data_IF_466477718682
#
_entry.id   IF_466477718682
#
_cell.length_a   1.000
_cell.length_b   1.000
_cell.length_c   1.000
_cell.angle_alpha   90.00
_cell.angle_beta   90.00
_cell.angle_gamma   90.00
#
_symmetry.space_group_name_H-M   'P 1'
#
loop_
_entity.id
_entity.type
_entity.pdbx_description
1 polymer ?
#
# COMPACT_ATOMS: atom_id res chain seq x y z
N UNK A 1 2.64 -2.61 25.61
CA UNK A 1 2.32 -1.07 25.10
C UNK A 1 2.85 -0.77 23.84
N UNK A 2 1.97 -0.64 23.15
CA UNK A 2 1.92 -0.36 21.37
C UNK A 2 3.32 0.58 20.95
N UNK A 3 3.52 0.31 19.55
CA UNK A 3 4.76 1.24 19.39
C UNK A 3 4.35 2.49 19.30
N UNK A 4 3.41 2.64 18.90
CA UNK A 4 2.38 3.87 18.64
C UNK A 4 2.14 4.87 19.73
N UNK A 5 1.80 4.08 21.32
CA UNK A 5 2.27 4.42 22.53
C UNK A 5 3.37 5.10 22.94
N UNK A 6 4.49 4.64 22.54
CA UNK A 6 5.78 5.16 22.42
C UNK A 6 5.86 6.27 21.96
N UNK A 7 5.74 6.28 20.19
CA UNK A 7 5.63 7.44 19.60
C UNK A 7 5.05 8.54 20.52
N UNK A 8 3.92 8.25 20.61
CA UNK A 8 2.53 9.20 21.00
C UNK A 8 3.16 9.63 22.38
N UNK A 9 4.30 9.19 23.23
CA UNK A 9 4.81 9.10 24.75
C UNK A 9 5.94 10.35 24.53
N UNK A 10 6.68 9.76 23.62
CA UNK A 10 7.85 10.61 22.86
C UNK A 10 7.67 11.99 22.71
N UNK A 11 6.50 11.76 22.00
CA UNK A 11 6.10 13.31 21.62
C UNK A 11 5.64 14.01 22.27
N UNK A 12 5.16 13.77 23.32
CA UNK A 12 4.11 14.72 24.20
C UNK A 12 5.43 15.04 25.38
N UNK A 13 6.41 14.06 25.90
CA UNK A 13 7.79 15.01 26.07
C UNK A 13 8.12 16.03 26.14
N UNK A 14 8.13 15.74 24.48
CA UNK A 14 9.06 17.19 23.87
C UNK A 14 8.25 18.19 23.66
N UNK A 15 6.76 18.29 24.09
CA UNK A 15 5.99 19.31 23.72
C UNK A 15 5.67 20.11 25.26
N UNK A 16 5.91 20.98 25.95
CA UNK A 16 5.16 21.19 27.12
C UNK A 16 3.91 21.61 26.58
N UNK A 17 3.04 20.89 27.29
CA UNK A 17 1.25 20.77 28.10
C UNK A 17 0.63 21.75 27.18
N UNK A 18 -0.19 20.64 26.12
CA UNK A 18 -1.68 21.14 25.72
C UNK A 18 -2.48 19.78 25.55
N UNK A 19 -3.86 20.34 25.99
CA UNK A 19 -4.56 19.12 26.10
C UNK A 19 -4.75 17.88 25.21
N UNK A 20 -4.93 16.72 25.28
CA UNK A 20 -4.60 15.71 24.10
C UNK A 20 -6.85 15.59 23.22
N UNK A 21 -6.11 16.22 22.41
CA UNK A 21 -7.42 16.46 20.97
C UNK A 21 -6.70 14.97 20.50
N UNK A 22 -7.71 14.39 19.94
CA UNK A 22 -7.57 12.87 19.16
C UNK A 22 -7.17 12.75 18.29
N UNK A 23 -5.37 13.20 17.51
CA UNK A 23 -4.70 12.96 16.68
C UNK A 23 -4.70 12.18 16.00
N UNK A 24 -5.09 11.55 14.52
CA UNK A 24 -5.32 10.63 13.56
C UNK A 24 -4.47 10.26 13.33
N UNK A 25 -3.62 8.84 12.92
CA UNK A 25 -2.52 8.36 12.11
C UNK A 25 -1.96 9.35 11.12
N UNK A 26 -2.83 10.00 10.84
CA UNK A 26 -1.83 11.15 9.66
C UNK A 26 -1.56 12.34 10.11
N UNK A 27 -1.93 12.61 11.59
CA UNK A 27 -1.25 14.05 12.05
C UNK A 27 0.26 13.48 12.69
N UNK A 28 0.15 12.47 13.18
CA UNK A 28 1.47 11.89 13.36
C UNK A 28 2.49 11.27 12.57
N UNK A 29 1.86 11.15 11.06
CA UNK A 29 2.72 11.14 10.01
C UNK A 29 3.13 12.26 9.66
N UNK A 30 2.15 13.10 9.52
CA UNK A 30 2.89 14.88 9.43
C UNK A 30 4.01 15.70 10.01
N UNK A 31 3.99 14.71 11.28
CA UNK A 31 4.89 15.24 12.76
C UNK A 31 6.39 14.88 12.65
N UNK A 32 6.42 13.49 12.32
CA UNK A 32 7.58 12.75 12.32
C UNK A 32 8.34 13.04 10.62
N UNK A 33 7.35 14.03 9.97
CA UNK A 33 8.51 14.08 8.58
C UNK A 33 9.63 15.22 9.08
N UNK A 34 9.07 16.08 9.91
CA UNK A 34 9.90 17.77 9.82
C UNK A 34 11.61 17.82 10.60
N UNK A 35 11.62 16.42 10.70
CA UNK A 35 12.80 16.19 11.73
C UNK A 35 13.87 15.62 10.66
N UNK A 36 13.91 15.39 9.34
CA UNK A 36 14.67 14.26 8.42
C UNK A 36 14.89 15.58 7.08
N UNK A 37 15.79 16.59 7.15
CA UNK A 37 15.96 17.36 5.83
C UNK A 37 17.33 16.54 5.86
N UNK A 38 17.99 15.25 5.01
CA UNK A 38 19.27 15.50 4.81
C UNK A 38 19.36 16.41 3.32
N UNK A 39 20.00 17.07 3.69
CA UNK A 39 20.53 17.86 2.53
C UNK A 39 21.52 17.23 1.41
N UNK A 40 20.94 16.62 0.23
CA UNK A 40 20.98 16.28 -0.94
C UNK A 40 20.61 17.87 -2.10
N UNK A 41 21.76 18.02 -2.22
CA UNK A 41 21.88 18.95 -3.41
C UNK A 41 21.69 18.45 -4.55
N UNK A 42 21.25 18.36 -5.37
CA UNK A 42 20.64 17.95 -6.85
C UNK A 42 20.05 19.38 -6.97
N UNK A 43 20.44 19.94 -8.39
CA UNK A 43 20.03 20.38 -8.98
C UNK A 43 18.87 21.54 -9.10
N UNK A 44 18.80 23.08 -9.49
CA UNK A 44 17.32 23.46 -9.16
C UNK A 44 16.35 23.47 -10.29
N UNK A 45 14.96 22.73 -9.95
CA UNK A 45 13.95 22.51 -10.48
C UNK A 45 13.35 23.22 -9.07
N UNK A 46 11.91 23.92 -9.48
CA UNK A 46 11.33 24.52 -8.71
C UNK A 46 10.63 23.21 -7.54
N UNK A 47 10.90 23.31 -6.48
CA UNK A 47 10.30 22.23 -5.76
C UNK A 47 8.90 21.87 -6.35
N UNK A 48 8.83 20.75 -6.53
CA UNK A 48 7.37 20.33 -7.28
C UNK A 48 6.48 20.82 -5.94
N UNK A 49 5.20 21.23 -6.33
CA UNK A 49 4.15 21.00 -5.26
C UNK A 49 3.60 19.87 -4.71
N UNK A 50 4.02 19.55 -3.10
CA UNK A 50 3.24 18.30 -2.75
C UNK A 50 2.14 18.64 -3.04
N UNK A 51 1.54 17.07 -3.02
CA UNK A 51 0.16 17.41 -3.24
C UNK A 51 -0.59 16.79 -1.78
N UNK A 52 -1.16 17.24 -1.60
CA UNK A 52 -2.34 17.59 -0.36
C UNK A 52 -3.13 16.50 -0.35
N UNK A 53 -2.68 15.64 0.98
CA UNK A 53 -3.63 14.38 1.73
C UNK A 53 -4.81 14.82 2.05
N UNK A 54 -5.83 15.68 1.63
CA UNK A 54 -7.12 15.57 2.13
C UNK A 54 -8.09 14.43 2.27
N UNK A 55 -7.92 14.22 4.01
CA UNK A 55 -8.42 12.88 4.46
C UNK A 55 -9.73 13.04 4.40
N UNK A 56 -10.94 14.13 4.60
CA UNK A 56 -12.17 14.16 4.32
C UNK A 56 -12.38 13.88 3.02
N UNK A 57 -11.50 14.30 2.03
CA UNK A 57 -12.21 14.16 0.48
C UNK A 57 -11.84 12.38 0.40
N UNK A 58 -10.58 12.38 1.10
CA UNK A 58 -10.11 10.42 0.62
C UNK A 58 -11.22 9.39 1.69
N UNK A 59 -11.58 9.82 2.58
CA UNK A 59 -12.83 9.00 3.29
C UNK A 59 -14.66 9.41 2.89
N UNK A 60 -14.90 10.45 2.42
CA UNK A 60 -15.41 10.71 1.29
C UNK A 60 -15.74 9.81 0.26
N UNK A 61 -14.72 9.56 -0.70
CA UNK A 61 -14.35 9.02 -1.88
C UNK A 61 -14.44 7.42 -1.30
N UNK A 62 -14.16 7.04 0.21
CA UNK A 62 -14.41 5.96 0.49
C UNK A 62 -13.05 4.91 0.23
N UNK A 63 -11.95 6.01 0.54
CA UNK A 63 -10.16 4.99 -0.18
C UNK A 63 -9.63 5.50 1.63
N UNK A 64 -10.27 6.21 2.77
CA UNK A 64 -10.07 5.98 3.88
C UNK A 64 -11.08 5.57 4.98
N UNK A 65 -10.50 4.90 5.70
CA UNK A 65 -11.55 4.32 6.77
C UNK A 65 -12.19 4.94 7.64
N UNK A 66 -13.22 5.27 8.37
CA UNK A 66 -14.00 6.01 9.20
C UNK A 66 -13.34 6.01 10.23
N UNK A 67 -13.12 6.86 11.37
CA UNK A 67 -12.04 7.32 12.54
C UNK A 67 -12.41 6.26 13.31
N UNK A 68 -13.74 5.94 13.76
CA UNK A 68 -13.43 4.69 15.04
C UNK A 68 -13.22 2.99 14.48
N UNK A 69 -12.86 3.13 13.36
CA UNK A 69 -12.19 1.76 12.49
C UNK A 69 -10.46 1.89 12.60
N UNK A 70 -9.81 3.31 12.45
CA UNK A 70 -8.75 3.46 12.51
C UNK A 70 -7.30 2.80 13.18
N UNK A 71 -8.09 2.35 14.69
CA UNK A 71 -7.35 1.79 15.43
C UNK A 71 -7.09 0.32 14.88
N UNK A 72 -8.39 -0.40 14.79
CA UNK A 72 -8.36 -1.89 13.77
C UNK A 72 -8.05 -1.86 13.22
N UNK A 73 -8.21 -1.35 11.97
CA UNK A 73 -7.29 -1.45 10.57
C UNK A 73 -6.04 -1.03 10.88
N UNK A 74 -5.17 0.01 11.49
CA UNK A 74 -3.72 -0.19 11.76
C UNK A 74 -2.99 -1.74 11.99
N UNK A 75 -4.10 -2.21 12.66
CA UNK A 75 -3.52 -3.53 13.56
C UNK A 75 -3.05 -4.77 12.06
N UNK A 76 -4.57 -4.52 11.27
CA UNK A 76 -4.83 -5.52 10.70
C UNK A 76 -3.60 -4.79 9.18
N UNK A 77 -3.28 -3.86 8.71
CA UNK A 77 -2.22 -3.78 7.81
C UNK A 77 -0.67 -4.03 8.38
N UNK A 78 -0.60 -3.81 9.73
CA UNK A 78 0.70 -4.12 10.73
C UNK A 78 0.96 -5.53 10.06
N UNK A 79 -0.05 -6.71 9.73
CA UNK A 79 0.20 -8.15 9.47
C UNK A 79 0.09 -8.33 8.06
N UNK A 80 -0.77 -7.13 6.84
CA UNK A 80 -0.25 -7.20 5.87
C UNK A 80 0.89 -6.58 5.35
N UNK A 81 1.56 -5.57 5.85
CA UNK A 81 2.43 -4.97 5.62
C UNK A 81 3.99 -5.84 5.87
N UNK A 82 4.09 -6.94 6.84
CA UNK A 82 5.07 -7.16 7.58
C UNK A 82 5.68 -8.07 5.76
N UNK A 83 4.53 -9.43 5.72
CA UNK A 83 5.27 -10.35 4.46
C UNK A 83 5.59 -9.87 3.46
N UNK A 84 4.91 -8.17 2.71
CA UNK A 84 5.42 -7.63 1.80
C UNK A 84 6.78 -7.00 1.82
N UNK A 85 6.80 -6.73 3.15
CA UNK A 85 8.27 -5.79 3.00
C UNK A 85 9.83 -6.84 3.11
N UNK A 86 9.03 -7.73 4.07
CA UNK A 86 10.43 -8.81 4.34
C UNK A 86 10.95 -9.40 3.06
N UNK A 87 9.78 -9.61 2.08
CA UNK A 87 10.26 -10.42 0.61
C UNK A 87 10.97 -9.16 -0.08
N UNK A 88 10.09 -7.63 -0.44
CA UNK A 88 11.03 -6.37 -0.91
C UNK A 88 12.60 -6.76 -0.10
N UNK A 89 12.62 -6.39 0.56
CA UNK A 89 13.77 -6.26 1.31
C UNK A 89 14.69 -7.54 1.60
N UNK A 90 14.11 -8.51 1.65
CA UNK A 90 14.85 -9.71 2.27
C UNK A 90 15.39 -9.86 3.62
N UNK A 91 14.22 -9.25 4.50
CA UNK A 91 14.54 -9.66 5.66
C UNK A 91 13.64 -10.20 6.42
N UNK A 92 14.50 -11.75 6.89
CA UNK A 92 14.46 -13.20 7.45
C UNK A 92 13.73 -14.22 6.17
N UNK A 93 13.54 -13.79 5.11
CA UNK A 93 13.77 -14.80 4.01
C UNK A 93 14.59 -14.30 2.86
N UNK A 94 14.74 -15.07 1.77
CA UNK A 94 15.27 -14.72 0.60
C UNK A 94 14.79 -13.63 -0.15
N UNK A 95 15.57 -12.96 -0.42
CA UNK A 95 14.78 -11.78 -1.12
C UNK A 95 13.92 -12.16 -2.67
N UNK A 96 12.94 -11.33 -2.61
CA UNK A 96 12.13 -11.99 -4.56
C UNK A 96 12.86 -11.31 -5.68
N UNK A 97 13.31 -11.85 -6.73
CA UNK A 97 13.35 -10.89 -7.92
C UNK A 97 12.49 -9.45 -8.19
N UNK A 98 13.23 -8.30 -7.88
CA UNK A 98 11.65 -6.90 -8.04
C UNK A 98 11.26 -6.95 -7.12
N UNK A 99 10.67 -7.60 -5.94
CA UNK A 99 9.99 -8.17 -4.66
C UNK A 99 9.50 -6.80 -3.99
N UNK A 100 10.07 -5.82 -4.53
CA UNK A 100 10.09 -4.32 -4.07
C UNK A 100 9.10 -3.75 -5.46
N UNK A 101 8.85 -4.44 -6.12
CA UNK A 101 7.30 -3.76 -7.07
C UNK A 101 6.27 -4.15 -6.88
N UNK A 102 5.02 -4.45 -6.12
CA UNK A 102 4.13 -4.61 -5.71
C UNK A 102 2.78 -4.19 -6.24
N UNK A 103 2.20 -5.58 -7.11
CA UNK A 103 1.18 -5.12 -7.25
C UNK A 103 -0.31 -5.28 -6.44
N UNK A 104 -1.06 -4.58 -6.27
CA UNK A 104 -2.38 -4.60 -5.78
C UNK A 104 -3.65 -4.88 -6.93
N UNK A 105 -3.87 -6.27 -6.67
CA UNK A 105 -5.30 -6.97 -7.84
C UNK A 105 -6.74 -7.53 -6.78
N UNK A 106 -6.88 -7.38 -8.02
CA UNK A 106 -8.23 -8.24 -7.29
C UNK A 106 -9.13 -9.26 -8.79
N UNK A 107 -9.91 -9.91 -8.42
CA UNK A 107 -10.36 -10.83 -9.62
C UNK A 107 -11.48 -9.79 -10.33
N UNK A 108 -12.72 -9.02 -9.85
CA UNK A 108 -13.58 -8.35 -10.11
C UNK A 108 -13.74 -7.25 -9.63
N UNK A 109 -14.34 -6.02 -10.39
CA UNK A 109 -14.63 -4.72 -9.06
C UNK A 109 -14.88 -4.86 -8.16
N UNK A 110 -14.77 -3.87 -7.12
CA UNK A 110 -15.71 -3.84 -5.74
C UNK A 110 -14.94 -4.09 -4.82
N UNK A 111 -13.67 -4.88 -4.77
CA UNK A 111 -13.19 -6.15 -3.88
C UNK A 111 -12.28 -5.06 -2.80
N UNK A 112 -11.76 -3.51 -3.48
CA UNK A 112 -11.20 -2.67 -2.24
C UNK A 112 -9.63 -2.28 -2.86
N UNK A 113 -9.48 -2.46 -4.08
CA UNK A 113 -7.77 -2.64 -4.09
C UNK A 113 -7.55 -1.48 -3.88
N UNK A 114 -7.89 -0.42 -4.44
CA UNK A 114 -7.47 1.32 -4.21
C UNK A 114 -7.41 1.75 -2.68
N UNK A 115 -8.56 1.04 -1.89
CA UNK A 115 -8.49 1.44 -0.32
C UNK A 115 -7.21 0.42 0.24
N UNK A 116 -7.10 -0.34 -0.09
CA UNK A 116 -5.92 -1.36 0.14
C UNK A 116 -4.43 -0.36 -0.42
N UNK A 117 -4.22 -0.29 -1.34
CA UNK A 117 -3.36 0.07 -2.04
C UNK A 117 -2.49 1.52 -1.00
N UNK A 118 -4.24 2.65 -1.51
CA UNK A 118 -3.27 3.63 -0.30
C UNK A 118 -2.85 3.49 1.15
N UNK A 119 -4.29 2.64 1.64
CA UNK A 119 -4.13 2.60 3.52
C UNK A 119 -3.13 1.43 3.88
N UNK A 120 -2.38 0.80 3.01
CA UNK A 120 -1.04 -0.20 2.51
C UNK A 120 0.17 1.11 2.62
N UNK A 121 0.22 1.81 1.48
CA UNK A 121 1.63 2.62 1.23
C UNK A 121 1.60 3.52 2.59
N UNK A 122 0.31 3.78 3.29
CA UNK A 122 0.12 4.98 4.20
C UNK A 122 0.65 4.08 5.93
N UNK A 123 0.50 3.13 5.72
CA UNK A 123 0.84 1.85 6.82
C UNK A 123 2.24 1.50 6.79
N UNK A 124 2.63 1.30 5.57
CA UNK A 124 4.08 0.90 5.58
C UNK A 124 4.93 2.25 5.52
N UNK A 125 4.46 3.49 4.96
CA UNK A 125 5.32 4.73 5.59
C UNK A 125 5.57 4.99 7.16
N UNK A 126 4.64 4.08 7.86
CA UNK A 126 5.43 4.54 9.33
C UNK A 126 6.30 3.55 9.92
N UNK A 127 7.17 2.60 8.60
CA UNK A 127 8.45 2.01 8.69
C UNK A 127 9.75 3.17 8.42
N UNK A 128 10.31 3.40 9.50
CA UNK A 128 11.67 4.58 9.59
C UNK A 128 12.33 4.44 8.58
N UNK A 129 12.30 3.30 7.79
CA UNK A 129 13.47 2.74 7.08
C UNK A 129 12.95 2.33 5.46
N UNK A 130 11.70 2.82 5.53
CA UNK A 130 10.88 2.18 3.98
C UNK A 130 10.28 3.31 3.67
N UNK A 131 10.73 3.71 2.42
CA UNK A 131 10.13 4.84 1.13
C UNK A 131 8.82 4.38 0.24
N UNK A 132 8.03 4.80 0.02
CA UNK A 132 6.84 4.20 -0.78
C UNK A 132 6.46 5.24 -1.95
N UNK A 133 6.50 4.59 -3.23
CA UNK A 133 5.75 5.35 -3.98
C UNK A 133 4.80 4.69 -4.39
N UNK A 134 3.14 5.33 -4.64
CA UNK A 134 2.15 4.73 -5.31
C UNK A 134 1.91 5.11 -6.35
N UNK A 135 1.76 4.21 -7.22
CA UNK A 135 1.61 4.17 -8.62
C UNK A 135 -0.17 3.82 -9.30
N UNK A 136 -0.54 4.76 -9.92
CA UNK A 136 -1.78 4.12 -9.97
C UNK A 136 -1.81 4.36 -11.65
N UNK A 137 -2.23 2.60 -11.21
CA UNK A 137 -1.54 1.37 -12.73
C UNK A 137 -3.31 1.12 -13.11
N UNK A 138 -4.21 1.39 -12.68
CA UNK A 138 -5.80 1.48 -13.19
C UNK A 138 -5.72 2.39 -14.38
N UNK A 139 -5.20 2.22 -15.26
CA UNK A 139 -4.96 3.51 -16.30
C UNK A 139 -6.54 3.45 -17.13
N UNK A 140 -7.35 2.43 -17.30
CA UNK A 140 -8.51 2.55 -17.48
C UNK A 140 -9.41 3.60 -16.89
N UNK A 141 -9.14 3.55 -15.46
CA UNK A 141 -10.20 4.21 -14.29
C UNK A 141 -9.36 4.31 -13.33
N UNK A 142 -8.63 5.76 -13.57
CA UNK A 142 -7.60 6.32 -12.65
C UNK A 142 -8.13 7.06 -11.01
N UNK A 143 -8.91 6.35 -10.71
CA UNK A 143 -9.75 6.44 -9.40
C UNK A 143 -9.12 7.32 -8.39
N UNK A 144 -7.56 6.60 -8.15
CA UNK A 144 -6.80 7.68 -6.96
C UNK A 144 -6.17 8.76 -7.84
N UNK A 145 -5.78 8.86 -8.66
CA UNK A 145 -5.14 10.29 -9.72
C UNK A 145 -6.72 11.12 -9.69
N UNK A 146 -7.67 10.81 -9.71
CA UNK A 146 -9.05 11.72 -9.61
C UNK A 146 -9.06 12.18 -8.15
N UNK A 147 -9.35 11.19 -7.46
CA UNK A 147 -9.40 11.47 -5.97
C UNK A 147 -8.06 12.50 -5.47
N UNK A 148 -7.03 12.08 -5.51
CA UNK A 148 -6.00 13.17 -5.60
C UNK A 148 -6.35 14.75 -6.26
N UNK A 149 -6.62 14.40 -7.43
CA UNK A 149 -7.04 15.85 -8.29
C UNK A 149 -5.68 16.43 -9.26
N UNK A 150 -5.09 15.00 -9.34
CA UNK A 150 -4.20 15.26 -10.55
C UNK A 150 -4.14 14.06 -11.43
N UNK A 151 -5.65 14.07 -12.48
CA UNK A 151 -5.81 13.34 -13.03
C UNK A 151 -5.13 13.72 -14.40
N UNK A 152 -5.14 15.17 -14.56
CA UNK A 152 -4.68 15.77 -15.53
C UNK A 152 -2.58 15.94 -15.59
N UNK A 153 -2.29 15.79 -14.50
CA UNK A 153 -1.17 15.50 -15.03
C UNK A 153 -0.42 14.21 -15.46
N UNK A 154 0.98 14.91 -16.46
CA UNK A 154 1.36 13.41 -17.07
C UNK A 154 1.77 12.46 -15.77
N UNK A 155 2.22 11.31 -16.19
CA UNK A 155 2.14 9.68 -15.26
C UNK A 155 2.54 8.76 -15.75
N UNK A 156 2.38 7.85 -15.71
CA UNK A 156 3.04 6.23 -16.07
C UNK A 156 3.07 6.57 -17.41
N UNK A 157 1.76 6.28 -18.22
CA UNK A 157 2.05 5.96 -19.47
C UNK A 157 2.51 6.80 -20.31
N UNK A 158 2.26 8.17 -19.89
CA UNK A 158 3.09 8.80 -20.67
C UNK A 158 4.78 8.85 -20.45
N UNK A 159 5.18 8.85 -20.15
CA UNK A 159 6.38 8.01 -19.21
C UNK A 159 6.92 6.81 -20.46
N UNK A 160 5.82 5.83 -20.35
CA UNK A 160 6.16 4.70 -21.49
C UNK A 160 6.14 5.33 -22.58
N UNK A 161 5.42 5.97 -23.12
CA UNK A 161 5.00 6.38 -24.39
C UNK A 161 6.02 7.47 -24.79
N UNK A 162 6.83 8.44 -24.25
CA UNK A 162 7.81 9.13 -24.49
C UNK A 162 8.97 9.20 -23.50
N UNK A 163 9.91 8.32 -24.34
CA UNK A 163 11.05 7.94 -23.44
C UNK A 163 12.08 9.19 -23.15
N UNK A 164 12.03 10.42 -23.95
CA UNK A 164 12.52 11.54 -23.41
C UNK A 164 12.11 12.38 -22.16
N UNK A 165 10.58 11.79 -21.61
CA UNK A 165 10.14 12.31 -20.27
C UNK A 165 10.83 11.69 -19.08
N UNK A 166 11.21 12.38 -18.53
CA UNK A 166 12.02 11.68 -17.20
C UNK A 166 11.32 11.31 -16.11
N UNK A 167 11.64 9.90 -15.43
CA UNK A 167 10.55 9.27 -14.46
C UNK A 167 10.07 10.19 -13.32
N UNK A 168 11.30 10.68 -12.84
CA UNK A 168 11.54 11.25 -11.86
C UNK A 168 10.67 13.26 -12.22
N UNK A 169 10.77 13.56 -13.18
CA UNK A 169 9.68 14.99 -13.26
C UNK A 169 8.49 14.42 -13.43
N UNK A 170 7.39 13.17 -13.22
CA UNK A 170 6.13 12.78 -13.38
C UNK A 170 5.69 11.92 -11.49
N UNK A 171 6.83 12.23 -11.01
CA UNK A 171 6.74 11.50 -9.42
C UNK A 171 6.50 13.03 -8.82
N UNK A 172 5.37 12.75 -8.14
CA UNK A 172 4.58 14.01 -7.55
C UNK A 172 4.84 13.28 -5.67
N UNK A 173 5.61 14.68 -5.25
CA UNK A 173 5.77 14.49 -3.78
C UNK A 173 4.28 14.68 -2.99
N UNK A 174 4.19 13.98 -1.83
CA UNK A 174 2.78 14.03 -0.84
C UNK A 174 3.42 14.58 0.33
N UNK A 175 2.38 15.46 0.93
CA UNK A 175 2.67 15.97 2.28
C UNK A 175 2.89 14.89 3.13
N UNK A 176 2.60 13.94 2.82
CA UNK A 176 3.02 12.60 3.72
C UNK A 176 4.75 12.33 3.38
N UNK A 177 5.76 12.62 4.34
CA UNK A 177 7.14 12.45 4.46
C UNK A 177 7.33 11.04 3.70
N UNK A 178 8.46 11.11 2.70
CA UNK A 178 8.45 9.67 2.00
C UNK A 178 7.42 8.65 1.49
N UNK A 179 6.31 9.57 1.55
CA UNK A 179 5.17 9.14 0.25
C UNK A 179 5.52 9.70 -0.97
N UNK A 180 5.39 8.83 -2.29
CA UNK A 180 5.07 9.85 -3.56
C UNK A 180 4.36 9.07 -4.16
N UNK A 181 3.73 9.77 -4.91
CA UNK A 181 2.59 9.30 -6.18
C UNK A 181 2.95 9.33 -7.55
N UNK A 182 3.14 8.72 -8.31
CA UNK A 182 2.80 8.53 -9.09
C UNK A 182 1.44 8.54 -10.26
N UNK A 183 0.81 9.16 -11.15
CA UNK A 183 -0.10 9.42 -11.55
C UNK A 183 -0.30 8.64 -12.70
N UNK A 184 -1.28 7.48 -13.14
CA UNK A 184 -1.75 7.03 -14.52
C UNK A 184 -1.09 7.88 -15.76
N UNK A 185 -1.22 8.88 -15.78
CA UNK A 185 -1.38 9.68 -17.24
C UNK A 185 -2.21 10.03 -18.08
N UNK A 186 -1.80 10.27 -19.14
CA UNK A 186 -3.06 10.68 -20.49
C UNK A 186 -3.50 8.97 -20.61
N UNK A 187 -4.92 9.54 -20.75
CA UNK A 187 -5.89 7.87 -21.32
C UNK A 187 -4.87 7.30 -23.03
N UNK A 188 -4.86 6.25 -23.27
CA UNK A 188 -4.43 5.97 -24.21
C UNK A 188 -4.73 4.52 -24.90
N UNK A 189 -5.44 4.63 -25.93
CA UNK A 189 -6.16 3.15 -26.66
C UNK A 189 -5.34 1.83 -26.79
N UNK A 190 -4.24 2.48 -27.03
CA UNK A 190 -3.14 1.16 -26.87
C UNK A 190 -2.32 0.84 -25.12
N UNK A 191 -3.17 1.49 -24.16
CA UNK A 191 -2.81 1.03 -23.14
C UNK A 191 -1.80 -0.04 -22.64
N UNK A 192 -2.60 -1.45 -22.99
CA UNK A 192 -2.37 -2.81 -23.17
C UNK A 192 -1.04 -2.67 -23.55
N UNK A 193 -0.94 -2.12 -24.90
CA UNK A 193 0.66 -2.63 -25.78
C UNK A 193 1.45 -1.55 -24.93
N UNK A 194 1.00 -0.36 -24.34
CA UNK A 194 2.32 0.35 -23.33
C UNK A 194 2.73 -0.26 -22.56
N UNK A 195 1.75 -1.06 -21.72
CA UNK A 195 2.45 -1.53 -20.35
C UNK A 195 3.07 -3.13 -20.52
N UNK A 196 2.65 -3.80 -21.94
CA UNK A 196 3.48 -5.10 -22.39
C UNK A 196 4.61 -4.63 -23.11
N UNK A 197 5.13 -3.29 -22.73
CA UNK A 197 6.05 -3.09 -24.16
C UNK A 197 7.76 -2.84 -23.22
N UNK A 198 8.25 -3.31 -23.91
CA UNK A 198 9.93 -3.43 -23.20
C UNK A 198 10.30 -2.25 -22.69
N UNK A 199 9.65 -0.82 -23.24
CA UNK A 199 9.74 0.27 -22.35
C UNK A 199 9.11 0.30 -21.04
N UNK A 200 8.03 -0.21 -20.70
CA UNK A 200 7.37 -0.65 -19.31
C UNK A 200 8.31 -1.31 -18.80
N UNK A 201 9.10 -2.47 -19.18
CA UNK A 201 9.89 -3.12 -18.29
C UNK A 201 11.05 -2.46 -17.56
N UNK A 202 11.83 -1.32 -18.48
CA UNK A 202 12.44 -0.44 -18.25
C UNK A 202 12.46 0.94 -17.43
N UNK A 203 10.88 0.99 -17.71
CA UNK A 203 10.37 2.39 -16.41
C UNK A 203 10.39 1.38 -14.72
N UNK A 204 9.81 0.29 -14.86
CA UNK A 204 9.54 -0.62 -13.51
C UNK A 204 10.89 -0.75 -13.11
N UNK A 205 12.02 -1.65 -13.50
CA UNK A 205 13.20 -1.34 -13.37
C UNK A 205 14.18 -0.32 -12.82
N UNK A 206 13.99 1.00 -13.32
CA UNK A 206 14.02 2.17 -12.59
C UNK A 206 13.74 2.40 -11.58
N UNK A 207 12.18 2.37 -11.59
CA UNK A 207 11.68 2.78 -9.92
C UNK A 207 12.08 1.58 -8.60
N UNK A 208 12.27 0.45 -9.49
CA UNK A 208 12.53 -0.45 -8.30
C UNK A 208 13.87 -0.45 -8.12
N UNK A 209 14.93 0.19 -8.77
CA UNK A 209 16.35 0.37 -8.27
C UNK A 209 16.93 1.98 -7.89
N UNK A 210 15.99 2.99 -8.34
CA UNK A 210 16.66 3.88 -7.65
C UNK A 210 16.68 4.57 -6.49
N UNK A 211 15.87 3.83 -4.81
CA UNK A 211 16.03 3.39 -3.68
C UNK A 211 15.52 2.31 -3.24
N UNK A 212 17.09 1.56 -2.90
CA UNK A 212 16.70 0.08 -2.68
C UNK A 212 15.92 -0.04 -1.12
N UNK A 213 15.57 1.53 -0.30
CA UNK A 213 14.61 0.76 0.58
C UNK A 213 12.81 1.44 0.00
N UNK A 214 12.62 1.33 -1.09
CA UNK A 214 11.51 1.91 -1.81
C UNK A 214 10.48 0.69 -2.22
N UNK A 215 9.37 0.51 -1.71
CA UNK A 215 8.93 -0.22 -1.80
C UNK A 215 7.67 0.91 -3.00
N UNK A 216 7.51 0.38 -4.34
CA UNK A 216 6.05 0.62 -5.42
C UNK A 216 5.38 -0.03 -5.51
N UNK A 217 4.00 0.62 -4.94
CA UNK A 217 2.98 -0.33 -5.07
C UNK A 217 1.97 0.34 -6.29
N UNK A 218 1.60 -0.81 -7.01
CA UNK A 218 0.68 -0.13 -8.35
C UNK A 218 -0.68 -0.56 -7.69
N UNK A 219 -0.96 0.43 -7.90
CA UNK A 219 -3.08 0.07 -7.73
C UNK A 219 -3.62 -0.24 -9.28
N UNK A 220 -4.12 -1.44 -9.44
CA UNK A 220 -4.39 -1.92 -10.80
C UNK A 220 -6.30 -2.23 -10.82
N UNK A 221 -6.57 -2.53 -12.20
CA UNK A 221 -7.46 -3.14 -12.34
C UNK A 221 -7.71 -4.45 -12.15
N UNK A 222 -9.47 -4.34 -12.00
CA UNK A 222 -9.47 -6.15 -12.06
C UNK A 222 -8.59 -6.91 -12.87
N UNK A 223 -8.05 -8.56 -12.28
CA UNK A 223 -7.05 -9.07 -13.74
C UNK A 223 -8.35 -9.99 -14.69
N UNK A 224 -9.69 -10.32 -14.33
CA UNK A 224 -10.54 -10.92 -14.67
C UNK A 224 -11.21 -9.44 -15.78
N UNK A 225 -11.15 -8.72 -15.89
CA UNK A 225 -12.01 -7.52 -16.75
C UNK A 225 -10.80 -6.76 -17.93
N UNK A 226 -9.76 -6.71 -17.54
CA UNK A 226 -8.71 -5.74 -18.17
C UNK A 226 -7.80 -6.63 -18.62
N UNK A 227 -7.19 -6.66 -20.17
CA UNK A 227 -5.78 -6.84 -20.37
C UNK A 227 -4.66 -6.18 -19.63
N UNK A 228 -4.95 -4.84 -19.58
CA UNK A 228 -3.61 -4.26 -18.63
C UNK A 228 -3.28 -4.21 -17.56
N UNK A 229 -3.99 -4.86 -16.48
CA UNK A 229 -4.00 -5.81 -15.59
C UNK A 229 -3.10 -6.64 -15.35
N UNK A 230 -3.25 -7.33 -16.69
CA UNK A 230 -2.80 -8.60 -16.87
C UNK A 230 -0.92 -8.12 -17.36
N UNK A 231 -1.04 -7.77 -18.08
CA UNK A 231 0.08 -6.96 -18.73
C UNK A 231 1.06 -5.65 -17.44
N UNK A 232 0.52 -5.28 -16.49
CA UNK A 232 0.92 -4.98 -15.52
C UNK A 232 1.44 -6.14 -14.18
N UNK A 233 0.74 -7.47 -14.35
CA UNK A 233 1.28 -8.39 -13.47
C UNK A 233 2.44 -9.04 -13.85
N UNK A 234 2.87 -8.54 -15.44
CA UNK A 234 3.78 -9.34 -15.80
C UNK A 234 5.67 -8.51 -15.12
N UNK A 235 5.02 -7.19 -15.05
CA UNK A 235 6.00 -6.51 -14.66
C UNK A 235 6.22 -6.70 -12.87
N UNK A 236 5.52 -6.87 -12.13
CA UNK A 236 5.54 -7.23 -10.86
C UNK A 236 5.88 -8.25 -10.17
N UNK A 237 6.91 -7.80 -8.66
CA UNK A 237 7.44 -9.04 -8.31
C UNK A 237 6.92 -9.71 -7.45
N UNK A 238 5.84 -9.26 -6.88
CA UNK A 238 5.03 -9.86 -5.66
C UNK A 238 3.41 -9.44 -6.21
N UNK A 239 2.19 -10.33 -5.83
CA UNK A 239 1.14 -9.59 -6.23
C UNK A 239 0.54 -9.94 -4.65
N UNK A 240 -0.73 -9.29 -4.80
CA UNK A 240 -1.35 -8.76 -3.30
C UNK A 240 -2.52 -9.03 -4.28
N UNK A 241 -3.65 -9.63 -4.04
CA UNK A 241 -5.11 -10.20 -4.23
C UNK A 241 -5.83 -9.87 -3.13
N UNK A 242 -6.62 -8.67 -3.35
CA UNK A 242 -7.86 -8.45 -2.64
C UNK A 242 -9.00 -9.29 -2.77
N UNK A 243 -9.46 -10.03 -2.00
CA UNK A 243 -10.56 -10.52 -2.23
C UNK A 243 -11.77 -9.94 -1.02
N UNK A 244 -13.09 -9.70 -1.82
CA UNK A 244 -14.08 -9.46 -1.22
C UNK A 244 -14.97 -10.63 -0.24
N UNK A 245 -14.80 -10.31 1.06
CA UNK A 245 -15.28 -11.59 1.62
C UNK A 245 -16.48 -12.14 1.71
N UNK A 246 -17.23 -13.33 1.50
CA UNK A 246 -18.34 -13.58 1.29
C UNK A 246 -19.26 -12.90 0.54
N UNK A 247 -18.30 -12.23 -0.76
CA UNK A 247 -18.94 -12.25 -2.01
C UNK A 247 -18.25 -12.37 -3.04
N UNK A 248 -17.25 -12.35 -3.08
CA UNK A 248 -16.20 -13.55 -3.99
C UNK A 248 -16.08 -15.00 -4.03
N UNK A 249 -16.80 -15.38 -4.85
CA UNK A 249 -16.16 -16.68 -5.30
C UNK A 249 -15.07 -17.54 -5.15
N UNK A 250 -14.75 -18.57 -4.53
CA UNK A 250 -13.47 -19.14 -4.88
C UNK A 250 -12.86 -19.40 -6.09
N UNK A 251 -14.11 -20.02 -7.31
CA UNK A 251 -13.49 -19.84 -8.41
C UNK A 251 -12.81 -18.77 -9.11
N UNK A 252 -13.89 -17.74 -9.03
CA UNK A 252 -13.17 -16.41 -9.51
C UNK A 252 -11.86 -16.05 -8.97
N UNK A 253 -11.31 -16.06 -8.05
CA UNK A 253 -10.00 -15.93 -7.61
C UNK A 253 -9.10 -16.99 -7.95
N UNK A 254 -9.37 -18.27 -8.16
CA UNK A 254 -9.09 -19.06 -8.91
C UNK A 254 -8.36 -18.83 -10.24
N UNK A 255 -9.82 -18.76 -10.71
CA UNK A 255 -9.13 -18.10 -12.60
C UNK A 255 -8.62 -16.57 -12.63
N UNK A 256 -8.67 -15.80 -12.00
CA UNK A 256 -7.72 -14.65 -11.44
C UNK A 256 -6.44 -15.04 -11.31
N UNK A 257 -5.90 -16.04 -10.64
CA UNK A 257 -4.69 -16.42 -9.94
C UNK A 257 -4.36 -17.02 -11.79
N UNK A 258 -4.80 -18.11 -12.10
CA UNK A 258 -4.70 -18.77 -13.46
C UNK A 258 -4.21 -17.31 -14.73
N UNK A 259 -4.50 -16.76 -14.36
CA UNK A 259 -4.22 -15.38 -15.32
C UNK A 259 -2.54 -14.90 -15.09
N UNK A 260 -2.27 -15.61 -14.03
CA UNK A 260 -0.56 -15.02 -13.43
C UNK A 260 0.69 -15.85 -13.33
N UNK A 261 1.59 -15.53 -13.58
CA UNK A 261 2.88 -16.25 -14.03
C UNK A 261 2.32 -17.20 -12.38
N UNK A 262 3.19 -18.78 -12.67
CA UNK A 262 3.35 -19.90 -11.82
C UNK A 262 4.41 -19.18 -10.60
N UNK A 263 5.70 -18.38 -11.09
CA UNK A 263 6.61 -18.20 -10.82
C UNK A 263 6.83 -16.75 -9.52
N UNK A 264 5.69 -16.32 -9.34
CA UNK A 264 5.32 -14.79 -9.15
C UNK A 264 4.99 -15.45 -7.33
N UNK A 265 5.32 -14.59 -6.20
CA UNK A 265 4.87 -14.91 -5.41
C UNK A 265 3.18 -14.30 -5.02
N UNK A 266 2.23 -15.05 -5.37
CA UNK A 266 0.92 -14.48 -4.86
C UNK A 266 0.59 -14.66 -3.34
N UNK A 267 -0.12 -13.41 -2.94
CA UNK A 267 -0.98 -12.97 -1.23
C UNK A 267 -2.65 -13.03 -1.17
N UNK A 268 -3.19 -13.64 -0.90
CA UNK A 268 -4.76 -13.37 -0.57
C UNK A 268 -4.85 -12.30 0.63
N UNK A 269 -5.69 -10.88 0.55
CA UNK A 269 -6.23 -10.49 1.70
C UNK A 269 -7.71 -10.26 1.50
N UNK A 270 -8.12 -10.89 2.62
CA UNK A 270 -10.09 -10.38 2.62
C UNK A 270 -10.31 -9.75 3.10
N UNK A 271 -10.86 -8.63 2.55
CA UNK A 271 -11.34 -7.45 2.65
C UNK A 271 -12.43 -7.33 2.77
N UNK A 272 -13.73 -6.34 3.46
CA UNK A 272 -14.67 -6.21 3.61
C UNK A 272 -15.18 -7.42 4.92
N UNK A 273 -14.29 -7.61 5.33
CA UNK A 273 -15.16 -8.92 6.61
C UNK A 273 -16.30 -8.50 7.44
N UNK A 274 -17.21 -8.86 7.09
CA UNK A 274 -18.36 -8.51 8.44
C UNK A 274 -18.12 -8.88 9.57
N UNK A 275 -17.50 -9.01 11.05
CA UNK A 275 -17.58 -9.36 12.16
C UNK A 275 -18.62 -10.09 12.50
N UNK A 276 -18.83 -11.01 12.46
CA UNK A 276 -19.95 -11.72 13.37
C UNK A 276 -19.24 -11.54 15.04
N UNK A 277 -20.37 -10.96 15.57
CA UNK A 277 -20.12 -10.95 17.42
C UNK A 277 -19.77 -12.31 17.79
N UNK A 278 -19.24 -13.44 17.87
CA UNK A 278 -19.13 -14.93 18.22
C UNK A 278 -17.38 -14.90 18.57
N UNK A 279 -17.97 -14.21 19.81
CA UNK A 279 -16.46 -14.57 20.79
C UNK A 279 -15.77 -16.49 20.87
N UNK A 280 -14.73 -16.05 19.32
CA UNK A 280 -13.63 -17.34 20.06
C UNK A 280 -12.53 -16.62 20.67
N UNK A 281 -12.83 -16.34 22.59
CA UNK A 281 -11.72 -16.39 23.32
C UNK A 281 -11.03 -17.60 23.36
N UNK A 282 -10.12 -17.37 22.50
CA UNK A 282 -8.83 -18.61 22.63
C UNK A 282 -8.39 -18.34 24.13
N UNK A 283 -9.09 -19.40 25.24
CA UNK A 283 -8.63 -19.42 26.01
C UNK A 283 -7.40 -20.31 26.06
N UNK A 284 -5.81 -19.70 26.32
CA UNK A 284 -4.92 -20.58 26.72
C UNK A 284 -5.09 -20.90 27.96
N UNK A 285 -5.40 -22.58 27.96
CA UNK A 285 -5.56 -22.68 29.61
C UNK A 285 -4.08 -22.73 30.51
N UNK A 286 -4.35 -22.18 31.28
CA UNK A 286 -3.68 -22.49 32.43
C UNK A 286 -3.64 -24.27 33.16
N UNK A 287 -2.86 -24.96 32.75
CA UNK A 287 -3.49 -25.98 33.29
C UNK A 287 -2.54 -25.74 34.63
N UNK A 288 -2.86 -25.31 36.04
CA UNK A 288 -2.43 -25.24 37.11
C UNK A 288 -2.62 -26.45 38.18
N UNK A 289 -1.63 -27.18 38.23
CA UNK A 289 -1.48 -28.63 38.95
C UNK A 289 -2.25 -28.09 40.41
N UNK A 290 -2.90 -28.55 41.08
CA UNK A 290 -3.29 -28.74 42.25
C UNK A 290 -4.03 -30.76 42.47
N UNK A 291 -2.98 -31.02 43.10
CA UNK A 291 -3.01 -32.08 43.65
C UNK A 291 -3.70 -32.37 44.68
N UNK A 292 -4.81 -33.06 45.34
CA UNK A 292 -5.72 -33.31 46.84
C UNK A 292 -5.97 -35.01 46.88
N UNK A 293 -4.96 -35.83 47.60
CA UNK A 293 -5.17 -36.99 48.11
C UNK A 293 -6.67 -37.34 49.03
N UNK A 294 -7.61 -37.74 48.23
CA UNK A 294 -8.51 -38.29 49.21
C UNK A 294 -7.59 -39.59 50.69
N UNK A 295 -7.80 -38.88 51.85
CA UNK A 295 -7.90 -39.82 52.89
C UNK A 295 -9.20 -40.49 53.10
N UNK A 296 -8.98 -42.22 53.50
CA UNK A 296 -10.45 -43.08 53.49
C UNK A 296 -10.70 -42.76 54.77
N UNK A 297 -12.22 -43.48 55.13
CA UNK A 297 -12.44 -43.96 55.95
C UNK A 297 -13.59 -44.92 55.22
#
# INVERSE_FOLDING_TARGET
>A
MSVIENAIKRLQASRGATAPGQESAFDVLASVGSARRRDTAADSAPPARAIPINQDALRAAGLLPPPHQERELAQQYRQIKRPVINRALGRGMPAVPQGNLVMIASAVPGEGKTFMSLNLALSTRLEEDVTVLLVDGDVVNPRMSQVLGVQDEPGLLDVVRDPSLSIASVVLPTEVPGLAFLPAGRPSDNATELLASVRMHQVVVQLASEDPARLVLFDSAPLLLTTESQALAQVAGQILIVVRAGQTSQHLVFEAIETLSEEKPVSLVLNQCVRQPHGYYYQYGSSGAAGGKPSGT
#
